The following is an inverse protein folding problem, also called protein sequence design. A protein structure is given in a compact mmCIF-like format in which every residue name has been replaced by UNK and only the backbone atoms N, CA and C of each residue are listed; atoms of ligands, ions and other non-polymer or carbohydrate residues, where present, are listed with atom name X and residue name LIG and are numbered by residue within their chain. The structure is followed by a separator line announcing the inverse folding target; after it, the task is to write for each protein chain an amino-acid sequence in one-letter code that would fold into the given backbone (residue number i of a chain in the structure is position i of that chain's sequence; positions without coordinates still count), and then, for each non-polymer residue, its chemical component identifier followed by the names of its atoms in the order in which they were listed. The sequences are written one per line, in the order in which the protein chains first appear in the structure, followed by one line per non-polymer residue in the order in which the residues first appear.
data_IF_220143469360
#
_entry.id   IF_220143469360
#
_cell.length_a   1.000
_cell.length_b   1.000
_cell.length_c   1.000
_cell.angle_alpha   90.00
_cell.angle_beta   90.00
_cell.angle_gamma   90.00
#
_symmetry.space_group_name_H-M   'P 1'
#
loop_
_entity.id
_entity.type
_entity.pdbx_description
1 polymer ?
#
# COMPACT_ATOMS: atom_id res chain seq x y z
N UNK A 1 -30.23 4.11 26.97
CA UNK A 1 -28.98 3.03 27.40
C UNK A 1 -28.37 2.28 25.91
N UNK A 2 -29.40 2.49 24.80
CA UNK A 2 -28.54 2.31 23.50
C UNK A 2 -28.11 3.46 23.30
N UNK A 3 -28.55 4.70 23.31
CA UNK A 3 -27.76 5.80 22.71
C UNK A 3 -26.72 5.69 23.01
N UNK A 4 -26.13 5.87 24.56
CA UNK A 4 -25.12 5.91 25.11
C UNK A 4 -23.92 4.96 24.47
N UNK A 5 -24.15 3.75 24.54
CA UNK A 5 -23.39 2.81 24.23
C UNK A 5 -23.22 3.28 22.41
N UNK A 6 -23.71 3.35 21.81
CA UNK A 6 -23.78 4.20 20.33
C UNK A 6 -22.70 5.02 19.81
N UNK A 7 -23.02 6.15 21.11
CA UNK A 7 -22.60 7.13 21.10
C UNK A 7 -20.67 7.23 21.66
N UNK A 8 -20.34 6.57 22.70
CA UNK A 8 -19.27 5.30 23.18
C UNK A 8 -19.26 4.64 21.99
N UNK A 9 -19.33 4.26 21.89
CA UNK A 9 -18.95 3.33 20.22
C UNK A 9 -18.07 4.45 18.66
N UNK A 10 -18.91 5.39 18.86
CA UNK A 10 -18.10 6.45 17.39
C UNK A 10 -17.00 7.16 18.30
N UNK A 11 -17.25 7.26 19.28
CA UNK A 11 -15.92 8.36 19.65
C UNK A 11 -14.83 6.89 20.12
N UNK A 12 -14.88 6.28 20.18
CA UNK A 12 -13.57 5.31 20.14
C UNK A 12 -13.67 4.78 18.91
N UNK A 13 -13.75 4.75 18.05
CA UNK A 13 -13.97 4.76 16.05
C UNK A 13 -13.23 5.74 15.51
N UNK A 14 -13.59 7.23 16.05
CA UNK A 14 -13.15 7.92 15.89
C UNK A 14 -11.63 8.17 16.22
N UNK A 15 -11.52 7.72 17.74
CA UNK A 15 -10.76 8.19 18.18
C UNK A 15 -9.06 7.04 17.40
N UNK A 16 -9.71 6.11 16.82
CA UNK A 16 -8.90 4.82 16.35
C UNK A 16 -8.45 5.31 14.74
N UNK A 17 -9.26 6.20 14.48
CA UNK A 17 -9.09 6.63 12.93
C UNK A 17 -8.20 8.07 12.72
N UNK A 18 -8.19 8.85 14.12
CA UNK A 18 -7.13 9.55 14.32
C UNK A 18 -5.80 9.21 14.52
N UNK A 19 -5.55 8.18 15.39
CA UNK A 19 -4.41 7.19 15.29
C UNK A 19 -4.16 6.85 14.49
N UNK A 20 -4.63 6.08 13.21
CA UNK A 20 -4.30 5.57 12.33
C UNK A 20 -4.11 6.45 11.59
N UNK A 21 -4.75 8.04 11.02
CA UNK A 21 -4.13 9.26 10.22
C UNK A 21 -2.57 9.44 10.51
N UNK A 22 -2.51 9.30 11.80
CA UNK A 22 -1.14 10.07 12.62
C UNK A 22 -0.11 9.13 12.39
N UNK A 23 -0.48 7.74 12.38
CA UNK A 23 0.55 6.85 12.29
C UNK A 23 1.10 6.88 10.71
N UNK A 24 -0.24 7.27 9.88
CA UNK A 24 -0.06 6.82 8.31
C UNK A 24 0.66 8.05 8.16
N UNK A 25 0.39 9.51 8.73
CA UNK A 25 1.06 10.56 8.38
C UNK A 25 2.64 10.12 8.27
N UNK A 26 2.94 10.10 9.46
CA UNK A 26 4.35 9.25 9.89
C UNK A 26 5.06 8.33 8.80
N UNK A 27 4.06 7.76 9.24
CA UNK A 27 5.11 6.61 7.92
C UNK A 27 5.21 7.30 6.84
N UNK A 28 4.77 8.11 6.00
CA UNK A 28 4.23 8.16 4.81
C UNK A 28 5.67 9.73 4.73
N UNK A 29 5.90 10.08 5.53
CA UNK A 29 6.84 10.84 6.12
C UNK A 29 8.55 10.27 6.07
N UNK A 30 7.83 9.03 7.16
CA UNK A 30 9.78 9.23 7.16
C UNK A 30 10.30 7.99 6.53
N UNK A 31 9.56 6.92 6.00
CA UNK A 31 9.55 5.70 4.82
C UNK A 31 10.58 6.38 3.92
N UNK A 32 10.16 7.23 3.25
CA UNK A 32 10.62 7.86 1.90
C UNK A 32 12.50 8.17 2.56
N UNK A 33 12.84 8.88 3.39
CA UNK A 33 13.84 9.05 4.12
C UNK A 33 14.69 8.04 4.42
N UNK A 34 14.08 6.95 5.21
CA UNK A 34 14.59 5.49 6.05
C UNK A 34 15.16 4.95 4.43
N UNK A 35 14.02 4.31 3.42
CA UNK A 35 14.32 3.66 2.25
C UNK A 35 15.83 4.57 1.83
N UNK A 36 15.93 5.85 0.95
CA UNK A 36 16.82 6.30 0.46
C UNK A 36 17.87 6.13 1.32
N UNK A 37 18.15 6.30 2.38
CA UNK A 37 19.09 5.89 3.37
C UNK A 37 20.14 4.53 3.06
N UNK A 38 19.02 3.94 3.15
CA UNK A 38 19.57 1.97 3.02
C UNK A 38 20.14 1.77 1.60
N UNK A 39 19.32 2.27 0.82
CA UNK A 39 20.22 2.52 -0.45
C UNK A 39 21.55 3.57 -0.97
N UNK A 40 21.76 4.27 0.14
CA UNK A 40 23.27 5.17 0.21
C UNK A 40 24.72 4.48 0.83
N UNK A 41 24.28 3.24 1.42
CA UNK A 41 25.07 2.64 2.17
C UNK A 41 25.50 1.49 1.56
N UNK A 42 25.04 0.94 0.23
CA UNK A 42 24.91 0.17 -0.51
C UNK A 42 26.29 1.16 -1.89
N UNK A 43 26.55 1.73 -1.94
CA UNK A 43 27.19 2.40 -3.09
C UNK A 43 28.42 2.73 -3.60
N UNK A 44 29.48 2.30 -2.85
CA UNK A 44 30.58 2.99 -2.36
C UNK A 44 30.92 1.99 -3.39
N UNK A 45 30.68 2.01 -5.15
CA UNK A 45 31.91 1.64 -5.68
C UNK A 45 31.14 1.59 -7.38
N UNK A 46 30.15 2.56 -7.80
CA UNK A 46 29.13 2.45 -9.01
C UNK A 46 29.56 3.82 -10.21
N UNK A 47 30.02 3.90 -11.08
CA UNK A 47 29.84 5.08 -11.53
C UNK A 47 28.74 5.51 -13.06
N UNK A 48 27.85 4.61 -13.21
CA UNK A 48 26.81 4.83 -13.92
C UNK A 48 25.21 4.95 -13.37
N UNK A 49 24.90 6.29 -14.06
CA UNK A 49 23.45 6.69 -13.54
C UNK A 49 22.11 5.91 -13.80
N UNK A 50 21.87 4.76 -14.97
CA UNK A 50 21.21 3.81 -14.89
C UNK A 50 21.56 2.42 -13.74
N UNK A 51 22.59 1.82 -13.51
CA UNK A 51 22.57 1.12 -12.55
C UNK A 51 22.19 1.83 -10.88
N UNK A 52 22.08 2.98 -11.08
CA UNK A 52 21.64 3.69 -9.16
C UNK A 52 20.18 3.42 -8.75
N UNK A 53 19.00 3.54 -10.40
CA UNK A 53 18.20 2.91 -9.26
C UNK A 53 17.32 1.70 -9.07
N UNK A 54 18.18 0.99 -9.88
CA UNK A 54 17.91 -0.44 -9.83
C UNK A 54 17.80 -1.02 -7.93
N UNK A 55 18.61 -0.52 -7.39
CA UNK A 55 18.75 -1.00 -6.16
C UNK A 55 17.65 -0.74 -5.11
N UNK A 56 17.58 0.97 -5.31
CA UNK A 56 16.64 1.57 -4.99
C UNK A 56 14.85 0.95 -4.84
N UNK A 57 14.80 0.39 -6.21
CA UNK A 57 13.66 0.12 -6.88
C UNK A 57 13.45 -1.12 -6.07
N UNK A 58 14.38 -2.38 -5.90
CA UNK A 58 14.10 -3.89 -5.80
C UNK A 58 14.12 -2.95 -3.79
N UNK A 59 14.71 -2.59 -3.20
CA UNK A 59 13.98 -2.40 -1.62
C UNK A 59 13.02 -1.41 -1.39
N UNK A 60 12.47 -1.11 -2.21
CA UNK A 60 11.19 -0.31 -2.34
C UNK A 60 9.72 -1.44 -2.42
N UNK A 61 10.18 -2.57 -3.04
CA UNK A 61 9.48 -3.01 -3.54
C UNK A 61 9.15 -4.73 -2.67
N UNK A 62 10.97 -4.69 -1.55
CA UNK A 62 10.81 -5.50 -0.86
C UNK A 62 10.39 -4.77 0.55
N UNK A 63 10.00 -3.93 0.79
CA UNK A 63 9.30 -2.80 1.70
C UNK A 63 8.09 -2.73 1.37
N UNK A 64 7.17 -2.89 -0.05
CA UNK A 64 5.77 -3.11 -0.27
C UNK A 64 5.71 -4.53 0.48
N UNK A 65 6.17 -5.73 -0.20
CA UNK A 65 6.09 -6.82 -0.05
C UNK A 65 6.29 -7.07 1.74
N UNK A 66 6.97 -7.15 2.37
CA UNK A 66 6.62 -6.70 3.72
C UNK A 66 5.76 -5.70 4.22
N UNK A 67 4.95 -4.86 4.17
CA UNK A 67 3.80 -4.45 4.52
C UNK A 67 2.58 -5.39 4.21
N UNK A 68 2.53 -5.70 3.30
CA UNK A 68 1.37 -6.41 2.80
C UNK A 68 1.07 -7.88 3.92
N UNK A 69 2.17 -8.30 4.63
CA UNK A 69 2.66 -8.91 5.55
C UNK A 69 2.11 -8.65 7.01
N UNK A 70 2.38 -7.45 7.07
CA UNK A 70 2.13 -6.90 8.34
C UNK A 70 0.79 -6.52 8.16
N UNK A 71 0.48 -6.11 7.08
CA UNK A 71 -1.16 -6.11 6.79
C UNK A 71 -1.89 -7.43 7.72
N UNK A 72 -1.63 -8.32 7.07
CA UNK A 72 -2.23 -9.95 6.84
C UNK A 72 -2.23 -10.39 8.60
N UNK A 73 -0.88 -10.24 9.18
CA UNK A 73 -0.88 -10.54 10.09
C UNK A 73 -1.58 -9.70 11.32
N UNK A 74 -1.59 -8.16 11.01
CA UNK A 74 -2.49 -7.84 11.43
C UNK A 74 -3.75 -7.78 11.96
N UNK A 75 -4.71 -7.90 10.86
CA UNK A 75 -5.93 -8.19 10.40
C UNK A 75 -6.12 -9.79 10.50
N UNK A 76 -5.41 -10.88 10.76
CA UNK A 76 -5.45 -12.31 11.60
C UNK A 76 -6.01 -11.75 12.87
N UNK A 77 -4.82 -10.94 13.35
CA UNK A 77 -4.66 -10.50 14.55
C UNK A 77 -5.59 -10.38 15.42
N UNK A 78 -6.89 -9.73 14.62
CA UNK A 78 -8.27 -9.32 15.07
C UNK A 78 -9.28 -10.45 15.75
N UNK A 79 -8.79 -11.97 15.52
CA UNK A 79 -9.40 -12.80 15.84
C UNK A 79 -9.41 -12.58 17.37
N UNK A 80 -8.27 -12.49 17.70
CA UNK A 80 -7.84 -12.83 19.36
C UNK A 80 -7.58 -10.91 20.09
N UNK A 81 -8.52 -10.19 19.09
CA UNK A 81 -8.97 -8.76 20.17
C UNK A 81 -9.84 -9.03 20.50
N UNK A 82 -10.14 -8.59 22.18
CA UNK A 82 -11.28 -8.79 22.77
C UNK A 82 -11.46 -7.35 23.66
N UNK A 83 -10.67 -6.82 23.53
CA UNK A 83 -10.49 -4.88 24.22
C UNK A 83 -10.70 -4.26 23.29
N UNK A 84 -10.87 -2.65 23.70
CA UNK A 84 -10.81 -1.62 22.53
C UNK A 84 -9.73 -1.30 22.46
N UNK A 85 -8.90 -1.39 23.47
CA UNK A 85 -7.39 -0.90 23.11
C UNK A 85 -6.66 -1.70 22.05
N UNK A 86 -6.60 -3.00 21.78
CA UNK A 86 -6.39 -3.70 20.72
C UNK A 86 -7.00 -3.58 19.98
N UNK A 87 -8.24 -3.02 19.50
CA UNK A 87 -8.88 -2.66 18.41
C UNK A 87 -8.09 -1.49 17.84
N UNK A 88 -7.90 -0.60 19.08
CA UNK A 88 -7.27 0.67 18.84
C UNK A 88 -5.83 0.18 18.22
N UNK A 89 -4.67 -0.01 18.44
CA UNK A 89 -3.91 -0.42 18.44
C UNK A 89 -3.85 -1.40 16.89
N UNK A 90 -4.38 -2.67 16.40
CA UNK A 90 -4.75 -2.90 15.05
C UNK A 90 -4.99 -1.70 14.25
N UNK A 91 -6.03 -0.96 14.32
CA UNK A 91 -6.22 0.06 13.63
C UNK A 91 -4.60 1.02 13.15
N UNK A 92 -4.24 1.11 14.51
CA UNK A 92 -3.16 2.09 14.42
C UNK A 92 -1.95 1.31 13.61
N UNK A 93 -1.87 -0.11 14.05
CA UNK A 93 -0.90 -1.08 13.01
C UNK A 93 -1.16 -0.81 11.50
N UNK A 94 -2.21 -0.45 10.89
CA UNK A 94 -2.74 -0.33 9.71
C UNK A 94 -2.56 0.52 9.04
N UNK A 95 -1.96 1.79 9.46
CA UNK A 95 -1.41 2.93 9.21
C UNK A 95 -0.60 2.96 8.60
N UNK A 96 0.52 1.73 9.36
CA UNK A 96 2.04 2.00 8.35
C UNK A 96 1.76 1.37 7.14
N UNK A 97 0.83 -0.11 6.78
CA UNK A 97 0.93 -0.46 5.57
C UNK A 97 -0.01 0.15 4.53
N UNK A 98 -0.97 1.22 5.66
CA UNK A 98 -1.60 1.96 4.44
C UNK A 98 -0.52 2.62 3.79
N UNK A 99 0.03 3.67 4.43
CA UNK A 99 1.48 4.55 4.07
C UNK A 99 2.20 3.83 2.95
N UNK A 100 2.66 3.03 2.90
CA UNK A 100 3.32 1.91 2.43
C UNK A 100 3.11 1.74 0.96
N UNK A 101 1.29 1.25 1.25
CA UNK A 101 0.84 0.62 -0.31
C UNK A 101 0.36 1.86 -1.24
N UNK A 102 0.22 3.60 -0.16
CA UNK A 102 -0.26 4.42 -1.31
C UNK A 102 1.23 4.53 -1.80
N UNK A 103 2.36 5.03 -1.10
CA UNK A 103 3.24 6.07 -1.47
C UNK A 103 4.29 4.52 -2.60
N UNK A 104 4.37 3.50 -2.18
CA UNK A 104 5.37 2.46 -3.50
C UNK A 104 5.01 2.74 -4.93
N UNK A 105 4.34 2.18 -5.37
CA UNK A 105 3.60 2.02 -6.24
C UNK A 105 3.87 3.40 -7.28
N UNK A 106 4.07 4.93 -6.74
CA UNK A 106 4.06 6.05 -7.62
C UNK A 106 5.95 5.88 -7.24
N UNK A 107 6.50 5.51 -6.28
CA UNK A 107 7.64 5.81 -6.42
C UNK A 107 8.07 5.26 -7.32
N UNK A 108 7.62 3.48 -7.49
CA UNK A 108 8.27 2.92 -8.21
C UNK A 108 7.86 3.29 -10.17
N UNK A 109 6.68 4.25 -10.28
CA UNK A 109 6.46 4.58 -11.68
C UNK A 109 7.58 5.87 -12.19
N UNK A 110 7.27 6.35 -10.60
CA UNK A 110 8.44 8.14 -11.27
C UNK A 110 9.80 7.95 -11.38
N UNK A 111 10.23 6.31 -10.99
CA UNK A 111 11.58 5.94 -11.44
C UNK A 111 11.69 5.52 -12.79
N UNK A 112 10.97 4.51 -13.22
CA UNK A 112 10.36 3.94 -14.58
C UNK A 112 10.19 5.32 -15.54
N UNK A 113 9.51 6.45 -15.04
CA UNK A 113 9.43 7.75 -15.98
C UNK A 113 10.83 8.26 -15.93
N UNK A 114 11.29 8.28 -15.13
CA UNK A 114 12.92 9.31 -15.29
C UNK A 114 13.59 8.69 -16.15
N UNK A 115 14.05 6.90 -15.54
CA UNK A 115 14.82 5.97 -16.88
C UNK A 115 14.28 6.04 -18.30
N UNK A 116 13.28 5.90 -18.53
CA UNK A 116 12.14 6.29 -19.68
C UNK A 116 12.97 7.85 -20.51
N UNK A 117 12.91 8.71 -19.75
CA UNK A 117 12.75 10.29 -20.17
C UNK A 117 15.12 10.28 -20.64
N UNK A 118 15.42 9.71 -19.65
CA UNK A 118 17.08 9.32 -19.54
C UNK A 118 17.12 8.53 -20.91
N UNK A 119 16.19 7.65 -21.05
CA UNK A 119 16.82 6.92 -22.27
C UNK A 119 16.42 7.50 -23.98
N UNK A 120 15.70 8.38 -23.61
CA UNK A 120 14.88 9.01 -25.13
C UNK A 120 15.87 10.40 -24.76
N UNK A 121 16.60 10.81 -24.07
CA UNK A 121 17.21 12.04 -23.89
C UNK A 121 18.61 11.59 -24.53
N UNK A 122 18.96 9.72 -24.35
CA UNK A 122 20.65 9.48 -24.95
C UNK A 122 21.11 9.54 -26.46
N UNK A 123 19.33 8.94 -26.74
CA UNK A 123 19.46 8.82 -28.68
C UNK A 123 18.85 9.78 -28.81
N UNK A 124 18.80 10.94 -30.10
CA UNK A 124 18.15 11.97 -30.58
C UNK A 124 17.70 11.63 -31.61
N UNK A 125 18.49 10.38 -32.68
CA UNK A 125 17.63 10.33 -33.60
C UNK A 125 16.78 9.32 -33.45
N UNK A 126 16.23 8.80 -32.54
CA UNK A 126 15.33 8.11 -32.51
C UNK A 126 14.04 8.29 -31.83
N UNK A 127 14.01 9.79 -31.67
CA UNK A 127 12.94 10.95 -31.29
C UNK A 127 11.48 11.38 -32.50
N UNK A 128 11.65 10.38 -33.68
CA UNK A 128 11.32 10.85 -34.87
C UNK A 128 10.05 9.37 -35.20
N UNK A 129 10.31 8.43 -34.37
CA UNK A 129 9.15 7.65 -34.04
C UNK A 129 8.91 6.88 -33.09
N UNK A 130 9.51 7.24 -31.88
CA UNK A 130 8.98 6.66 -30.97
C UNK A 130 7.80 7.66 -29.59
N UNK A 131 7.16 7.61 -29.19
CA UNK A 131 6.83 8.44 -28.25
C UNK A 131 7.06 9.54 -27.75
N UNK A 132 6.94 10.56 -28.67
CA UNK A 132 7.85 11.38 -28.67
C UNK A 132 6.97 12.76 -26.86
N UNK A 133 5.60 12.07 -26.77
CA UNK A 133 4.80 12.23 -25.22
C UNK A 133 4.33 11.30 -24.76
N UNK A 134 5.38 10.37 -23.97
CA UNK A 134 5.34 9.51 -23.15
C UNK A 134 4.16 10.39 -21.76
N UNK A 135 3.20 10.75 -22.11
CA UNK A 135 2.42 12.03 -21.51
C UNK A 135 2.60 10.94 -19.80
N UNK A 136 2.95 11.46 -19.62
CA UNK A 136 3.41 11.14 -17.73
C UNK A 136 1.89 11.16 -17.10
N UNK A 137 0.78 11.96 -17.70
CA UNK A 137 -0.48 12.29 -17.68
C UNK A 137 -1.24 11.12 -17.66
N UNK A 138 -1.15 10.79 -18.81
CA UNK A 138 -1.75 9.47 -19.34
C UNK A 138 -1.21 8.07 -18.35
N UNK A 139 0.14 7.65 -17.86
CA UNK A 139 0.98 6.72 -17.18
C UNK A 139 0.31 6.49 -15.50
N UNK A 140 -0.12 8.36 -15.26
CA UNK A 140 -0.79 8.39 -13.76
C UNK A 140 -2.29 8.11 -13.99
N UNK A 141 -2.93 8.88 -14.85
CA UNK A 141 -4.46 8.25 -14.75
C UNK A 141 -4.26 6.79 -15.50
N UNK A 142 -3.63 6.13 -16.25
CA UNK A 142 -3.73 4.48 -16.27
C UNK A 142 -3.86 4.49 -14.61
N UNK A 143 -2.74 4.56 -13.82
CA UNK A 143 -2.26 3.94 -12.32
C UNK A 143 -3.58 4.43 -11.78
N UNK A 144 -4.15 5.34 -11.65
CA UNK A 144 -5.18 5.88 -11.17
C UNK A 144 -6.04 5.07 -11.24
N UNK A 145 -7.05 4.53 -12.50
CA UNK A 145 -8.04 3.56 -12.60
C UNK A 145 -7.65 1.93 -12.17
N UNK A 146 -6.36 2.06 -12.30
CA UNK A 146 -5.35 0.29 -12.16
C UNK A 146 -5.76 0.54 -10.15
N UNK A 147 -5.49 1.76 -9.57
CA UNK A 147 -6.09 1.45 -8.16
C UNK A 147 -7.30 1.67 -7.87
N UNK A 148 -8.54 2.72 -8.71
CA UNK A 148 -9.46 2.36 -8.21
C UNK A 148 -10.44 1.40 -8.31
N UNK A 149 -10.29 0.55 -9.76
CA UNK A 149 -10.68 -0.24 -9.95
C UNK A 149 -11.06 -1.75 -9.11
N UNK A 150 -9.81 -2.01 -8.28
CA UNK A 150 -9.87 -2.84 -7.14
C UNK A 150 -10.61 -2.44 -5.91
N UNK A 151 -10.36 -1.09 -5.63
CA UNK A 151 -11.52 -0.24 -4.26
C UNK A 151 -12.96 -0.76 -4.54
N UNK A 152 -13.56 -0.47 -5.68
CA UNK A 152 -15.00 -0.77 -6.36
C UNK A 152 -15.35 -2.35 -5.76
N UNK A 153 -14.29 -3.20 -6.62
CA UNK A 153 -14.34 -4.89 -6.40
C UNK A 153 -14.29 -4.78 -4.78
N UNK A 154 -13.39 -4.33 -3.82
CA UNK A 154 -13.18 -4.39 -2.63
C UNK A 154 -14.60 -4.16 -2.03
N UNK A 155 -15.39 -2.84 -2.05
CA UNK A 155 -16.67 -2.57 -1.46
C UNK A 155 -17.71 -3.25 -2.15
N UNK A 156 -18.13 -4.05 -3.43
CA UNK A 156 -18.94 -5.15 -3.63
C UNK A 156 -18.71 -6.11 -2.58
N UNK A 157 -17.13 -7.00 -2.56
CA UNK A 157 -16.97 -8.36 -1.25
C UNK A 157 -17.20 -7.41 -0.27
N UNK A 158 -17.33 -6.66 0.54
CA UNK A 158 -17.37 -6.14 1.75
C UNK A 158 -19.07 -6.21 1.87
N UNK A 159 -19.51 -5.80 0.92
CA UNK A 159 -21.25 -5.17 1.11
C UNK A 159 -22.19 -7.37 1.17
N UNK A 160 -21.12 -7.69 0.28
CA UNK A 160 -21.74 -9.38 -0.01
C UNK A 160 -21.27 -10.08 1.40
N UNK A 161 -20.00 -10.14 2.17
CA UNK A 161 -19.77 -10.18 3.47
C UNK A 161 -20.79 -10.09 4.33
N UNK A 162 -21.43 -8.63 4.31
CA UNK A 162 -22.13 -7.61 5.29
C UNK A 162 -23.55 -8.56 5.67
N UNK A 163 -23.68 -8.42 4.20
CA UNK A 163 -25.11 -9.06 3.72
C UNK A 163 -25.34 -10.52 4.33
N UNK A 164 -24.28 -11.22 4.03
CA UNK A 164 -24.53 -13.23 4.12
C UNK A 164 -23.96 -13.24 5.72
N UNK A 165 -23.22 -12.41 6.44
CA UNK A 165 -23.21 -12.40 8.07
C UNK A 165 -24.64 -11.97 8.65
N UNK A 166 -25.12 -10.62 8.22
CA UNK A 166 -26.60 -10.27 8.60
C UNK A 166 -27.30 -11.56 8.36
N UNK A 167 -27.44 -12.21 7.16
CA UNK A 167 -28.06 -13.72 7.13
C UNK A 167 -28.06 -14.76 8.43
N UNK A 168 -26.96 -14.57 8.54
CA UNK A 168 -26.46 -15.90 9.51
C UNK A 168 -26.68 -14.81 11.16
N UNK A 169 -27.10 -14.02 11.37
CA UNK A 169 -27.19 -13.43 12.90
C UNK A 169 -25.55 -13.17 13.04
N UNK A 170 -25.02 -13.18 12.46
CA UNK A 170 -23.43 -12.53 13.06
C UNK A 170 -22.75 -11.56 13.42
N UNK A 171 -22.42 -11.07 14.52
CA UNK A 171 -21.82 -9.66 15.38
C UNK A 171 -20.79 -9.48 14.61
N UNK A 172 -19.70 -10.16 14.16
CA UNK A 172 -18.37 -9.94 13.96
C UNK A 172 -18.40 -9.61 12.04
N UNK A 173 -19.36 -9.24 11.33
CA UNK A 173 -19.09 -8.96 9.80
C UNK A 173 -17.69 -8.31 9.57
N UNK A 174 -17.50 -7.47 10.50
CA UNK A 174 -16.68 -6.31 9.87
C UNK A 174 -15.08 -6.88 10.45
N UNK A 175 -15.08 -8.24 10.84
CA UNK A 175 -13.73 -9.10 11.48
C UNK A 175 -13.56 -10.27 10.59
N UNK A 176 -14.32 -10.20 9.39
CA UNK A 176 -14.58 -11.26 8.63
C UNK A 176 -14.04 -10.42 7.43
N UNK A 177 -14.84 -9.24 7.18
CA UNK A 177 -14.33 -8.52 5.94
C UNK A 177 -12.83 -7.86 6.06
N UNK A 178 -12.33 -7.93 7.51
CA UNK A 178 -11.04 -7.88 7.62
C UNK A 178 -9.87 -8.87 7.82
N UNK A 179 -11.00 -10.38 7.82
CA UNK A 179 -9.58 -11.21 7.14
C UNK A 179 -9.61 -11.86 5.75
N UNK A 180 -11.00 -11.45 5.43
CA UNK A 180 -10.36 -11.73 4.04
C UNK A 180 -9.96 -10.64 3.21
N UNK A 181 -9.23 -8.88 3.79
CA UNK A 181 -8.40 -8.31 3.05
C UNK A 181 -7.05 -9.17 3.36
N UNK A 182 -7.11 -9.80 4.62
CA UNK A 182 -5.38 -10.32 5.03
C UNK A 182 -5.30 -11.15 3.99
N UNK A 183 -6.18 -12.39 3.35
CA UNK A 183 -6.05 -12.87 2.31
C UNK A 183 -5.58 -12.15 0.98
N UNK A 184 -6.14 -11.38 0.79
CA UNK A 184 -5.93 -10.69 -0.40
C UNK A 184 -4.65 -9.92 -0.40
N UNK A 185 -4.01 -9.58 1.02
CA UNK A 185 -2.97 -8.98 0.87
C UNK A 185 -1.88 -10.01 1.49
N UNK A 186 -1.84 -10.96 1.45
CA UNK A 186 -0.85 -12.43 1.27
C UNK A 186 -1.01 -13.15 -0.45
N UNK A 187 -2.17 -12.46 -0.84
CA UNK A 187 -1.79 -12.53 -2.82
C UNK A 187 -0.80 -11.52 -2.69
N UNK A 188 -1.50 -10.42 -2.71
CA UNK A 188 -0.68 -9.55 -2.95
C UNK A 188 1.07 -9.28 -2.80
N UNK A 189 1.58 -9.38 -1.39
CA UNK A 189 2.30 -9.81 -1.07
C UNK A 189 3.79 -11.20 -2.01
N UNK A 190 2.82 -12.20 -2.34
CA UNK A 190 3.25 -13.39 -3.46
C UNK A 190 3.78 -12.71 -4.56
N UNK A 191 2.74 -11.89 -4.91
CA UNK A 191 3.33 -10.69 -6.88
C UNK A 191 3.68 -9.82 -6.46
N UNK A 192 4.08 -9.46 -5.20
CA UNK A 192 5.14 -8.27 -4.97
C UNK A 192 6.25 -8.73 -5.09
N UNK A 193 6.47 -9.87 -4.38
CA UNK A 193 7.71 -10.66 -4.62
C UNK A 193 8.16 -11.36 -5.74
N UNK A 194 7.10 -12.18 -6.83
CA UNK A 194 7.78 -12.19 -8.12
C UNK A 194 8.27 -11.41 -8.78
N UNK A 195 7.84 -9.95 -8.53
CA UNK A 195 7.94 -8.63 -9.25
C UNK A 195 9.84 -8.31 -8.95
N UNK A 196 9.80 -8.63 -7.41
CA UNK A 196 10.81 -8.71 -7.28
C UNK A 196 12.12 -9.05 -7.71
N UNK A 197 12.14 -10.30 -8.24
CA UNK A 197 12.82 -11.65 -9.07
C UNK A 197 13.04 -10.81 -10.33
N UNK A 198 12.23 -10.32 -10.75
CA UNK A 198 11.95 -10.15 -12.63
C UNK A 198 12.88 -8.98 -12.57
N UNK A 199 13.52 -8.52 -11.60
CA UNK A 199 14.45 -7.12 -11.79
C UNK A 199 15.69 -7.51 -11.27
#
# INVERSE_FOLDING_TARGET
MRSIIHERGIRIGAFASLIFAIIALLANTVLPFVLSDTSSNEKLGRTQPSTYFRPWKSTVIQAWTVSHIVFAITTFSTIFVTSKTGGIIVIGCLGISWALTLWAPFAIIGVEIATLQDLLNSNPEDQFGAITNCDTGVILSLHNIAISAPQIFAALMCSGIFWVAHLLGSSDATGWALRVGGLAALGAAWLSRRLSQDI
#
